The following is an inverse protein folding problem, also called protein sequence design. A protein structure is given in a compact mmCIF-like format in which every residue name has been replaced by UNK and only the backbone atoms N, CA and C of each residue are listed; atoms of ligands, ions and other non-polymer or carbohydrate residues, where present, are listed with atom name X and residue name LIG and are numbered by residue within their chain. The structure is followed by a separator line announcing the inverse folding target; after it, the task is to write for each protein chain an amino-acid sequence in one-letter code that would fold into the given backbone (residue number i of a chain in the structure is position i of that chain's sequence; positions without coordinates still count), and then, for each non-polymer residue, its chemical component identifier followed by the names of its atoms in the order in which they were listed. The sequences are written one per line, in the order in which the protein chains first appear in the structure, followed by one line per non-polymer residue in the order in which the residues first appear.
data_IF_219259336528
#
_entry.id   IF_219259336528
#
_cell.length_a   1.000
_cell.length_b   1.000
_cell.length_c   1.000
_cell.angle_alpha   90.00
_cell.angle_beta   90.00
_cell.angle_gamma   90.00
#
_symmetry.space_group_name_H-M   'P 1'
#
loop_
_entity.id
_entity.type
_entity.pdbx_description
1 polymer ?
#
# COMPACT_ATOMS: atom_id res chain seq x y z
N UNK A 1 29.42 6.65 5.46
CA UNK A 1 28.64 5.76 5.12
C UNK A 1 27.92 4.94 6.64
N UNK A 2 26.47 5.19 6.55
CA UNK A 2 25.69 4.52 8.05
C UNK A 2 25.43 3.25 8.05
N UNK A 3 26.28 1.86 8.20
CA UNK A 3 26.43 0.56 8.79
C UNK A 3 25.13 0.16 9.03
N UNK A 4 24.32 0.64 9.92
CA UNK A 4 23.14 0.28 10.54
C UNK A 4 22.23 -0.75 9.81
N UNK A 5 21.98 -0.13 8.63
CA UNK A 5 20.64 -0.61 7.84
C UNK A 5 21.28 -1.86 6.85
N UNK A 6 22.79 -1.95 6.55
CA UNK A 6 23.10 -3.18 6.38
C UNK A 6 23.49 -4.27 7.43
N UNK A 7 23.93 -3.91 8.58
CA UNK A 7 23.85 -5.08 9.46
C UNK A 7 22.23 -5.27 10.03
N UNK A 8 21.26 -4.71 9.65
CA UNK A 8 20.01 -5.38 10.03
C UNK A 8 19.34 -6.21 9.10
N UNK A 9 20.08 -5.76 7.73
CA UNK A 9 19.65 -6.71 6.20
C UNK A 9 20.59 -7.97 6.87
N UNK A 10 21.80 -8.04 7.32
CA UNK A 10 22.00 -9.23 7.08
C UNK A 10 21.78 -10.08 8.37
N UNK A 11 21.31 -9.30 9.07
CA UNK A 11 20.65 -10.20 10.40
C UNK A 11 19.07 -11.26 10.17
N UNK A 12 18.60 -10.00 9.33
CA UNK A 12 17.51 -10.44 9.01
C UNK A 12 17.58 -12.12 7.94
N UNK A 13 18.34 -11.76 6.87
CA UNK A 13 18.93 -12.75 5.99
C UNK A 13 18.95 -13.72 6.97
N UNK A 14 20.25 -13.88 7.82
CA UNK A 14 20.20 -15.19 8.37
C UNK A 14 19.33 -15.44 9.15
N UNK A 15 18.47 -14.86 10.24
CA UNK A 15 17.36 -15.63 10.84
C UNK A 15 16.41 -16.26 9.48
N UNK A 16 16.18 -15.81 8.53
CA UNK A 16 15.18 -16.05 7.56
C UNK A 16 16.17 -17.44 7.10
N UNK A 17 16.87 -17.48 6.69
CA UNK A 17 17.61 -18.90 6.14
C UNK A 17 17.57 -20.18 7.21
N UNK A 18 17.92 -19.63 8.44
CA UNK A 18 17.95 -20.71 9.36
C UNK A 18 16.11 -21.28 9.91
N UNK A 19 15.23 -19.85 9.68
CA UNK A 19 13.94 -20.49 9.77
C UNK A 19 13.47 -21.39 8.74
N UNK A 20 13.75 -20.98 7.25
CA UNK A 20 13.41 -21.63 5.92
C UNK A 20 14.67 -22.44 5.66
N UNK A 21 15.73 -23.62 6.03
CA UNK A 21 16.65 -24.06 5.09
C UNK A 21 16.57 -24.11 3.85
N UNK A 22 15.06 -24.64 3.36
CA UNK A 22 14.64 -24.87 1.89
C UNK A 22 14.80 -23.82 0.54
N UNK A 23 14.66 -22.47 1.74
CA UNK A 23 14.63 -21.28 0.68
C UNK A 23 16.40 -20.96 0.02
N UNK A 24 16.00 -20.86 -1.43
CA UNK A 24 16.99 -20.43 -2.30
C UNK A 24 17.20 -18.74 -2.61
N UNK A 25 18.63 -18.35 -1.97
CA UNK A 25 18.54 -16.91 -2.27
C UNK A 25 19.22 -16.40 -3.96
N UNK A 26 18.61 -15.68 -4.14
CA UNK A 26 18.75 -14.67 -5.20
C UNK A 26 19.04 -13.46 -5.18
N UNK A 27 19.62 -13.25 -6.74
CA UNK A 27 20.19 -11.82 -6.60
C UNK A 27 19.02 -11.01 -7.61
N UNK A 28 19.51 -9.40 -7.63
CA UNK A 28 18.34 -8.87 -7.98
C UNK A 28 18.64 -8.96 -9.38
N UNK A 29 19.96 -9.19 -9.64
CA UNK A 29 20.32 -9.35 -11.48
C UNK A 29 20.33 -10.65 -12.18
N UNK A 30 19.88 -11.92 -11.72
CA UNK A 30 19.10 -13.11 -11.72
C UNK A 30 17.53 -12.94 -12.40
N UNK A 31 16.89 -12.15 -11.43
CA UNK A 31 15.38 -11.78 -11.52
C UNK A 31 15.32 -10.94 -12.60
N UNK A 32 16.26 -9.80 -12.95
CA UNK A 32 16.17 -9.11 -14.26
C UNK A 32 16.78 -9.81 -15.76
N UNK A 33 17.68 -10.69 -15.41
CA UNK A 33 17.25 -11.58 -16.46
C UNK A 33 16.33 -12.28 -16.38
N UNK A 34 15.88 -13.14 -16.18
CA UNK A 34 14.85 -14.05 -15.89
C UNK A 34 13.42 -13.57 -16.59
N UNK A 35 13.07 -11.80 -15.99
CA UNK A 35 12.08 -11.38 -16.38
C UNK A 35 12.33 -10.85 -17.66
N UNK A 36 13.33 -10.49 -18.47
CA UNK A 36 14.01 -9.69 -19.45
C UNK A 36 13.67 -11.37 -20.32
N UNK A 37 13.93 -12.43 -20.30
CA UNK A 37 13.59 -13.66 -20.98
C UNK A 37 12.07 -14.07 -20.99
N UNK A 38 11.02 -13.68 -20.23
CA UNK A 38 10.28 -13.94 -20.40
C UNK A 38 9.20 -12.87 -20.81
N UNK A 39 10.15 -11.73 -21.22
CA UNK A 39 9.33 -10.50 -21.84
C UNK A 39 8.40 -9.61 -21.09
N UNK A 40 8.70 -9.60 -19.41
CA UNK A 40 7.94 -9.16 -18.72
C UNK A 40 8.26 -7.83 -17.99
N UNK A 41 7.47 -6.32 -18.27
CA UNK A 41 7.61 -5.35 -18.02
C UNK A 41 8.09 -5.33 -16.46
N UNK A 42 8.74 -4.01 -16.22
CA UNK A 42 9.28 -4.22 -14.76
C UNK A 42 8.07 -3.49 -13.44
N UNK A 43 8.15 -4.77 -12.71
CA UNK A 43 7.32 -4.05 -11.70
C UNK A 43 8.00 -4.91 -10.34
N UNK A 44 7.36 -4.25 -9.58
CA UNK A 44 7.95 -5.06 -7.88
C UNK A 44 6.92 -6.31 -7.76
N UNK A 45 5.62 -6.17 -8.38
CA UNK A 45 5.21 -7.81 -8.27
C UNK A 45 5.54 -8.74 -9.21
N UNK A 46 6.02 -8.35 -10.57
CA UNK A 46 5.98 -9.19 -11.40
C UNK A 46 7.27 -9.73 -10.98
N UNK A 47 8.48 -9.35 -10.66
CA UNK A 47 9.64 -9.56 -9.66
C UNK A 47 9.22 -10.83 -8.94
N UNK A 48 8.62 -10.17 -7.95
CA UNK A 48 8.56 -11.02 -6.43
C UNK A 48 7.19 -12.95 -7.53
N UNK A 49 6.49 -12.63 -8.47
CA UNK A 49 6.46 -13.60 -9.63
C UNK A 49 7.33 -14.57 -10.11
N UNK A 50 8.30 -13.40 -10.11
CA UNK A 50 10.02 -14.41 -11.43
C UNK A 50 10.60 -15.22 -10.25
N UNK A 51 11.02 -14.55 -8.79
CA UNK A 51 11.23 -15.06 -8.17
C UNK A 51 10.81 -16.45 -7.70
N UNK A 52 9.58 -16.47 -7.24
CA UNK A 52 8.75 -17.27 -6.90
C UNK A 52 8.59 -18.42 -7.71
N UNK A 53 8.66 -18.51 -9.26
CA UNK A 53 8.72 -19.38 -10.47
C UNK A 53 9.62 -19.76 -10.54
N UNK A 54 10.96 -19.39 -9.62
CA UNK A 54 12.29 -19.57 -10.01
C UNK A 54 12.79 -19.22 -11.69
N UNK A 55 12.41 -18.27 -12.00
CA UNK A 55 12.56 -17.80 -14.04
C UNK A 55 11.79 -18.73 -14.82
N UNK A 56 10.89 -19.66 -14.08
CA UNK A 56 9.92 -20.43 -15.40
C UNK A 56 8.91 -19.58 -15.38
N UNK A 57 7.71 -20.07 -16.83
CA UNK A 57 6.67 -19.45 -17.08
C UNK A 57 5.59 -19.42 -16.17
N UNK A 58 4.78 -18.73 -15.39
CA UNK A 58 3.97 -18.05 -14.27
C UNK A 58 2.72 -17.75 -15.09
N UNK A 59 1.28 -18.05 -14.58
CA UNK A 59 0.07 -17.59 -15.03
C UNK A 59 0.07 -16.06 -14.02
N UNK A 60 0.19 -14.84 -14.40
CA UNK A 60 -0.62 -13.37 -14.14
C UNK A 60 -1.23 -13.73 -13.04
N UNK A 61 -1.23 -12.46 -11.91
CA UNK A 61 -2.10 -12.58 -10.42
C UNK A 61 -2.92 -11.79 -11.16
N UNK A 62 -4.35 -12.60 -11.03
CA UNK A 62 -5.79 -12.25 -11.24
C UNK A 62 -5.75 -10.19 -10.31
N UNK A 63 -4.94 -10.26 -9.25
CA UNK A 63 -4.84 -9.75 -7.77
C UNK A 63 -3.72 -8.78 -7.86
N UNK A 64 -3.71 -7.43 -7.59
CA UNK A 64 -2.41 -6.72 -7.47
C UNK A 64 -2.93 -6.28 -5.99
N UNK A 65 -1.80 -6.45 -5.30
CA UNK A 65 -2.26 -5.86 -3.50
C UNK A 65 -1.01 -4.49 -3.83
N UNK A 66 -1.58 -3.40 -3.60
CA UNK A 66 -1.12 -1.98 -3.30
C UNK A 66 -1.02 -1.76 -1.75
N UNK A 67 0.52 -1.53 -1.80
CA UNK A 67 0.98 -1.05 -0.30
C UNK A 67 1.27 0.54 -0.06
N UNK A 68 0.79 1.07 0.85
CA UNK A 68 2.05 2.24 1.34
C UNK A 68 2.32 2.37 2.25
N UNK A 69 3.64 1.97 2.92
CA UNK A 69 4.02 2.38 4.41
C UNK A 69 3.66 4.00 4.72
N UNK A 70 2.82 4.05 5.55
CA UNK A 70 2.40 5.08 6.46
C UNK A 70 3.07 5.73 7.77
N UNK A 71 3.51 6.79 7.98
CA UNK A 71 3.84 7.35 9.48
C UNK A 71 2.44 6.74 10.21
N UNK A 72 2.31 6.06 11.20
CA UNK A 72 1.22 6.64 12.11
C UNK A 72 1.40 7.79 13.07
N UNK A 73 2.00 8.99 12.58
CA UNK A 73 2.39 10.09 13.70
C UNK A 73 1.40 10.65 14.33
N UNK A 74 1.53 10.87 15.65
CA UNK A 74 0.49 11.42 16.44
C UNK A 74 0.71 13.28 16.96
N UNK A 75 1.35 13.65 15.96
CA UNK A 75 2.24 14.98 15.76
C UNK A 75 2.43 15.29 14.61
N UNK A 76 1.76 16.81 14.78
CA UNK A 76 2.52 17.43 13.15
C UNK A 76 2.44 18.60 13.97
N UNK A 77 3.51 18.75 12.69
CA UNK A 77 4.38 20.33 12.50
C UNK A 77 3.08 21.40 12.37
N UNK A 78 2.95 22.54 12.94
CA UNK A 78 1.81 23.33 12.72
C UNK A 78 2.51 24.75 12.17
N UNK A 79 2.24 24.86 11.05
CA UNK A 79 2.29 26.40 10.16
C UNK A 79 2.88 27.67 11.18
N UNK A 80 3.90 28.06 11.14
CA UNK A 80 3.60 29.46 12.30
C UNK A 80 3.90 28.76 13.55
N UNK A 81 3.49 27.56 14.22
CA UNK A 81 4.11 27.68 15.74
C UNK A 81 5.32 26.55 15.81
N UNK A 82 6.04 27.25 16.99
CA UNK A 82 7.71 26.48 17.16
C UNK A 82 7.33 25.50 17.60
N UNK A 83 6.39 24.34 17.41
CA UNK A 83 6.33 23.17 18.00
C UNK A 83 5.26 21.99 17.64
N UNK A 84 5.44 20.73 17.90
CA UNK A 84 4.78 19.62 17.19
C UNK A 84 3.15 19.79 18.09
N UNK A 85 2.23 20.01 17.32
CA UNK A 85 0.83 19.49 17.95
C UNK A 85 0.71 17.91 17.84
N UNK A 86 0.68 17.57 19.16
CA UNK A 86 -0.38 16.30 19.31
C UNK A 86 -1.74 15.93 18.81
N UNK A 87 -1.50 14.95 18.17
CA UNK A 87 -3.03 14.65 17.61
C UNK A 87 -3.71 13.63 18.80
N UNK A 88 -5.10 14.01 18.51
CA UNK A 88 -5.89 13.37 19.14
C UNK A 88 -5.55 11.62 19.18
N UNK A 89 -4.98 10.60 19.74
CA UNK A 89 -5.23 9.27 19.54
C UNK A 89 -6.48 8.43 19.77
N UNK A 90 -7.36 9.08 20.80
CA UNK A 90 -8.76 8.02 20.80
C UNK A 90 -9.36 8.33 19.65
N UNK A 91 -10.42 7.55 19.59
CA UNK A 91 -11.31 7.14 18.45
C UNK A 91 -12.52 8.78 18.43
N UNK A 92 -12.53 9.35 17.34
CA UNK A 92 -13.67 9.90 16.70
C UNK A 92 -15.02 9.61 16.22
N UNK A 93 -15.88 9.14 16.96
CA UNK A 93 -17.15 8.36 16.17
C UNK A 93 -16.67 7.08 15.92
N UNK A 94 -15.94 6.13 16.76
CA UNK A 94 -15.19 5.00 16.40
C UNK A 94 -14.07 5.15 15.59
N UNK A 95 -13.78 6.57 14.78
CA UNK A 95 -12.92 6.34 13.74
C UNK A 95 -11.50 6.75 14.05
N UNK A 96 -10.20 5.98 14.03
CA UNK A 96 -8.81 6.23 14.15
C UNK A 96 -8.73 6.96 12.95
N UNK A 97 -7.58 7.76 12.53
CA UNK A 97 -6.64 8.26 11.92
C UNK A 97 -6.27 6.83 11.16
N UNK A 98 -5.90 6.73 9.71
CA UNK A 98 -5.56 5.61 8.84
C UNK A 98 -6.73 4.50 8.53
N UNK A 99 -7.91 4.02 9.24
CA UNK A 99 -8.60 3.09 9.16
C UNK A 99 -8.86 2.97 7.88
N UNK A 100 -8.95 2.16 7.31
CA UNK A 100 -10.09 1.34 6.12
C UNK A 100 -11.23 1.92 6.41
N UNK A 101 -11.66 2.31 5.33
CA UNK A 101 -13.25 2.57 5.47
C UNK A 101 -13.90 2.82 4.13
N UNK A 102 -15.03 2.20 3.84
CA UNK A 102 -16.00 2.14 2.47
C UNK A 102 -16.77 3.69 2.42
N UNK A 103 -17.14 4.46 1.95
CA UNK A 103 -17.39 5.64 2.19
C UNK A 103 -17.73 5.90 0.48
N UNK A 104 -19.43 6.10 0.41
CA UNK A 104 -20.23 6.09 -1.53
C UNK A 104 -19.18 5.01 -1.85
N UNK A 105 -19.44 4.04 -2.17
CA UNK A 105 -18.64 2.65 -2.74
C UNK A 105 -17.33 2.83 -3.16
N UNK A 106 -16.79 4.01 -2.63
CA UNK A 106 -15.10 4.06 -2.53
C UNK A 106 -14.42 3.57 -1.49
N UNK A 107 -13.41 2.49 -1.63
CA UNK A 107 -11.92 2.38 -0.83
C UNK A 107 -11.27 3.16 -0.55
N UNK A 108 -10.90 3.98 1.21
CA UNK A 108 -10.28 4.75 1.14
C UNK A 108 -9.57 4.58 2.88
N UNK A 109 -8.84 5.88 2.93
CA UNK A 109 -8.22 5.81 4.18
C UNK A 109 -8.68 7.40 5.12
N UNK A 110 -8.98 7.52 6.04
CA UNK A 110 -8.76 8.27 7.17
C UNK A 110 -7.70 9.42 7.19
N UNK A 111 -7.42 10.21 6.57
CA UNK A 111 -6.41 11.24 7.06
C UNK A 111 -6.71 12.18 7.49
N UNK A 112 -8.18 12.80 8.12
CA UNK A 112 -7.86 13.97 9.38
C UNK A 112 -9.90 13.44 9.76
N UNK A 113 -9.85 13.98 10.68
CA UNK A 113 -11.21 14.13 11.66
C UNK A 113 -11.24 14.99 12.45
N UNK A 114 -12.54 15.77 12.51
CA UNK A 114 -13.07 16.59 12.89
C UNK A 114 -14.07 16.13 14.06
N UNK A 115 -14.13 16.74 15.33
CA UNK A 115 -14.71 16.52 16.55
C UNK A 115 -16.22 16.87 16.03
N UNK A 116 -17.15 17.60 14.73
CA UNK A 116 -17.69 17.95 14.42
C UNK A 116 -18.86 16.34 13.85
N UNK A 117 -17.74 14.94 13.18
CA UNK A 117 -17.88 14.23 12.90
C UNK A 117 -17.82 14.43 11.36
N UNK A 118 -17.21 15.26 10.71
CA UNK A 118 -16.80 14.95 9.32
C UNK A 118 -15.53 14.65 9.23
N UNK A 119 -14.87 14.14 7.74
CA UNK A 119 -13.70 13.06 8.09
C UNK A 119 -13.10 13.36 6.78
N UNK A 120 -11.88 14.16 6.81
CA UNK A 120 -10.61 14.23 5.96
C UNK A 120 -10.67 12.73 5.58
N UNK A 121 -10.59 12.11 3.38
CA UNK A 121 -10.21 10.65 2.81
C UNK A 121 -9.42 11.05 2.30
N UNK A 122 -8.60 9.84 2.15
CA UNK A 122 -7.37 9.50 1.09
C UNK A 122 -7.38 8.58 0.63
N UNK A 123 -6.87 8.29 -0.63
CA UNK A 123 -6.36 7.22 -1.46
C UNK A 123 -5.01 6.60 -0.89
N UNK A 124 -4.60 5.40 -1.74
CA UNK A 124 -3.47 4.88 -1.03
C UNK A 124 -2.18 5.45 -0.96
N UNK A 125 -2.25 6.61 -1.81
CA UNK A 125 -0.86 7.23 -2.57
C UNK A 125 -1.10 8.58 -1.58
N UNK A 126 -2.18 8.63 -0.25
CA UNK A 126 -2.18 9.52 0.15
C UNK A 126 -2.71 11.29 -0.36
N UNK A 127 -3.50 10.86 -1.69
CA UNK A 127 -3.85 12.28 -2.88
C UNK A 127 -5.74 12.20 -1.60
N UNK A 128 -5.68 13.27 -1.33
CA UNK A 128 -6.83 13.61 -0.87
C UNK A 128 -8.36 13.23 -2.06
N UNK A 129 -9.38 12.45 -1.36
CA UNK A 129 -10.59 12.27 -2.31
C UNK A 129 -11.56 13.50 -1.76
N UNK A 130 -11.99 13.69 -2.94
CA UNK A 130 -13.50 14.84 -2.59
C UNK A 130 -14.67 14.03 -3.43
N UNK A 131 -15.73 14.08 -2.25
CA UNK A 131 -16.50 13.32 -2.78
C UNK A 131 -17.55 14.38 -3.27
N UNK A 132 -17.86 14.67 -3.17
CA UNK A 132 -18.48 16.20 -4.13
C UNK A 132 -19.00 15.70 -5.49
N UNK A 133 -18.21 15.39 -6.29
CA UNK A 133 -18.97 14.54 -7.51
C UNK A 133 -19.95 13.34 -7.47
N UNK A 134 -19.87 12.78 -6.07
CA UNK A 134 -20.62 11.64 -5.99
C UNK A 134 -22.00 11.50 -5.05
N UNK A 135 -22.17 12.75 -4.90
CA UNK A 135 -23.41 13.29 -3.86
C UNK A 135 -23.02 13.61 -2.30
N UNK A 136 -21.95 13.54 -2.38
CA UNK A 136 -21.42 13.60 -0.99
C UNK A 136 -21.19 15.16 -0.69
N UNK A 137 -21.04 15.41 0.39
CA UNK A 137 -20.10 16.52 0.84
C UNK A 137 -18.34 16.24 0.71
N UNK A 138 -17.43 17.61 0.31
CA UNK A 138 -16.27 17.35 0.33
C UNK A 138 -15.93 16.18 1.63
N UNK A 139 -15.73 16.95 2.65
CA UNK A 139 -15.78 16.11 3.94
C UNK A 139 -16.95 15.13 4.58
N UNK A 140 -16.89 13.91 3.74
CA UNK A 140 -18.28 13.29 4.41
C UNK A 140 -18.31 13.03 5.78
N UNK A 141 -19.41 13.06 6.32
CA UNK A 141 -20.38 12.68 7.54
C UNK A 141 -19.79 11.71 7.90
N UNK A 142 -19.43 10.81 9.29
CA UNK A 142 -19.35 9.34 9.38
C UNK A 142 -20.62 8.61 9.33
N UNK A 143 -21.44 8.78 9.02
CA UNK A 143 -23.11 8.27 8.78
C UNK A 143 -22.63 7.88 7.53
N UNK A 144 -21.67 8.36 6.53
CA UNK A 144 -21.58 7.56 5.54
C UNK A 144 -20.01 6.76 5.67
N UNK A 145 -19.66 6.38 6.41
CA UNK A 145 -18.26 5.37 6.75
C UNK A 145 -18.12 4.42 7.22
N UNK A 146 -18.31 3.20 6.29
CA UNK A 146 -18.41 2.00 7.31
C UNK A 146 -16.78 1.72 7.59
N UNK A 147 -16.75 1.05 8.69
CA UNK A 147 -14.82 0.29 8.51
C UNK A 147 -14.44 -0.64 8.01
N UNK A 148 -13.74 -0.91 7.64
CA UNK A 148 -13.43 -2.17 6.79
C UNK A 148 -12.76 -2.92 7.55
N UNK A 149 -11.11 -2.01 7.81
CA UNK A 149 -10.03 -2.33 8.59
C UNK A 149 -9.84 -1.40 9.66
N UNK A 150 -9.33 -2.01 10.91
CA UNK A 150 -8.79 -1.09 11.75
C UNK A 150 -6.82 -0.61 11.05
N UNK A 151 -6.97 0.77 11.42
CA UNK A 151 -4.98 1.22 10.92
C UNK A 151 -4.16 -0.06 11.39
N UNK A 152 -3.33 0.09 10.74
CA UNK A 152 -2.37 -0.49 10.15
C UNK A 152 -0.56 0.49 9.68
N UNK A 153 0.35 -0.06 10.06
CA UNK A 153 1.45 1.00 9.57
C UNK A 153 1.86 0.70 8.16
N UNK A 154 1.11 0.04 7.59
CA UNK A 154 0.79 -0.34 6.36
C UNK A 154 -0.73 0.04 5.53
N UNK A 155 -0.74 0.72 4.83
CA UNK A 155 -2.23 0.84 4.46
C UNK A 155 -2.18 -0.18 2.63
N UNK A 156 -3.26 -1.47 3.20
CA UNK A 156 -3.25 -2.24 1.64
C UNK A 156 -4.66 -1.81 0.88
N UNK A 157 -4.30 -2.10 -0.18
CA UNK A 157 -5.65 -2.05 -0.91
C UNK A 157 -5.54 -3.22 -2.23
N UNK A 158 -6.47 -4.40 -2.30
CA UNK A 158 -6.55 -5.12 -3.54
C UNK A 158 -7.09 -4.73 -4.56
N UNK A 159 -6.55 -4.71 -6.04
CA UNK A 159 -6.98 -4.04 -6.71
C UNK A 159 -7.31 -5.62 -7.93
N UNK A 160 -8.07 -5.30 -8.55
CA UNK A 160 -8.47 -6.24 -9.63
C UNK A 160 -7.59 -5.59 -11.21
N UNK A 161 -6.85 -6.72 -11.67
CA UNK A 161 -6.10 -5.88 -13.05
C UNK A 161 -7.17 -6.62 -14.04
N UNK A 162 -7.92 -5.63 -14.47
CA UNK A 162 -8.73 -5.40 -15.77
C UNK A 162 -7.38 -5.61 -16.44
N UNK A 163 -7.65 -6.82 -17.30
CA UNK A 163 -6.80 -7.50 -18.28
C UNK A 163 -7.45 -6.47 -19.51
N UNK A 164 -6.57 -5.41 -20.14
CA UNK A 164 -6.69 -5.23 -21.43
C UNK A 164 -6.18 -6.32 -22.28
N UNK A 165 -7.14 -6.96 -23.09
CA UNK A 165 -6.90 -8.04 -24.31
C UNK A 165 -5.80 -7.22 -25.05
N UNK A 166 -4.77 -7.45 -25.07
CA UNK A 166 -3.44 -7.41 -25.65
C UNK A 166 -3.63 -8.27 -26.63
N UNK A 167 -4.36 -7.61 -27.90
CA UNK A 167 -4.68 -8.61 -29.25
C UNK A 167 -3.03 -8.73 -29.57
N UNK A 168 -2.59 -10.06 -29.33
CA UNK A 168 -1.38 -9.84 -30.13
C UNK A 168 -1.57 -10.41 -31.53
N UNK A 169 -1.79 -9.79 -32.04
CA UNK A 169 -1.59 -9.46 -33.80
C UNK A 169 -0.23 -10.57 -34.00
N UNK A 170 -0.37 -12.08 -34.03
CA UNK A 170 0.55 -12.83 -34.78
C UNK A 170 0.56 -12.45 -36.09
N UNK A 171 2.02 -11.80 -36.51
CA UNK A 171 2.14 -11.35 -37.87
C UNK A 171 1.83 -12.98 -38.72
N UNK A 172 1.54 -13.05 -39.70
CA UNK A 172 1.35 -14.68 -41.00
C UNK A 172 2.33 -14.52 -41.65
#
# INVERSE_FOLDING_TARGET
MNLKHATHMSIIRSWLLKKYPDAIETFGFVTSENRNHLQLPKDHYIDACVIASGGLEFKELDVVYRKNRVSVQDRVLTKGVRGEQKLPTGKIFDFKKFDKVECLGETCFIKGRRSSGFFVLMDINNAYIDFRNRGGKQNPSYKYLKRVNARKSVLCISKRIEREERLISVPS
#
